data_IF_185560301202
#
_entry.id   IF_185560301202
#
_cell.length_a   1.000
_cell.length_b   1.000
_cell.length_c   1.000
_cell.angle_alpha   90.00
_cell.angle_beta   90.00
_cell.angle_gamma   90.00
#
_symmetry.space_group_name_H-M   'P 1'
#
loop_
_entity.id
_entity.type
_entity.pdbx_description
1 polymer ?
#
# COMPACT_ATOMS: atom_id res chain seq x y z
N UNK A 1 -19.11 3.01 1.36
CA UNK A 1 -18.77 1.97 1.17
C UNK A 1 -20.08 0.98 1.04
N UNK A 2 -19.79 -0.14 -0.56
CA UNK A 2 -20.89 -0.88 -0.79
C UNK A 2 -20.67 -1.95 -0.59
N UNK A 3 -21.95 -2.44 0.23
CA UNK A 3 -21.98 -3.80 0.91
C UNK A 3 -22.70 -4.73 -0.17
N UNK A 4 -22.27 -5.69 -0.45
CA UNK A 4 -22.65 -6.99 -1.59
C UNK A 4 -23.33 -8.03 -0.50
N UNK A 5 -24.33 -8.16 -0.74
CA UNK A 5 -25.20 -9.36 -0.24
C UNK A 5 -25.40 -10.07 -0.64
N UNK A 6 -25.61 -11.79 -0.62
CA UNK A 6 -26.32 -12.72 -0.88
C UNK A 6 -27.91 -12.59 -0.86
N UNK A 7 -28.54 -12.44 -2.02
CA UNK A 7 -30.06 -12.32 -2.13
C UNK A 7 -30.48 -13.76 -2.58
N UNK A 8 -31.05 -14.20 -1.11
CA UNK A 8 -31.74 -15.47 -1.41
C UNK A 8 -33.03 -14.87 -2.01
N UNK A 9 -33.28 -15.07 -3.74
CA UNK A 9 -34.34 -14.67 -4.04
C UNK A 9 -35.07 -15.64 -4.93
N UNK A 10 -35.80 -16.59 -5.06
CA UNK A 10 -36.40 -17.84 -5.53
C UNK A 10 -36.65 -16.68 -7.23
N UNK A 11 -35.79 -17.23 -8.48
CA UNK A 11 -36.61 -17.09 -9.79
C UNK A 11 -37.07 -17.70 -10.24
N UNK A 12 -37.97 -18.12 -10.54
CA UNK A 12 -38.59 -18.64 -11.66
C UNK A 12 -38.45 -19.00 -12.72
N UNK A 13 -37.42 -20.14 -13.80
CA UNK A 13 -37.25 -20.14 -14.70
C UNK A 13 -38.18 -20.21 -15.87
N UNK A 14 -39.20 -19.50 -16.69
CA UNK A 14 -39.54 -19.58 -17.96
C UNK A 14 -38.97 -20.35 -18.93
N UNK A 15 -38.98 -21.26 -19.39
CA UNK A 15 -37.90 -21.34 -20.34
C UNK A 15 -38.42 -20.76 -21.81
N UNK A 16 -38.14 -20.19 -22.68
CA UNK A 16 -37.93 -20.44 -23.78
C UNK A 16 -37.12 -20.90 -24.93
N UNK A 17 -37.22 -21.94 -25.54
CA UNK A 17 -35.96 -22.37 -26.83
C UNK A 17 -36.35 -21.74 -27.98
N UNK A 18 -35.21 -21.72 -28.38
CA UNK A 18 -34.62 -22.08 -30.22
C UNK A 18 -32.93 -21.66 -30.26
N UNK A 19 -32.48 -22.55 -30.55
CA UNK A 19 -31.32 -22.64 -31.20
C UNK A 19 -30.08 -23.31 -31.94
N UNK A 20 -29.18 -24.26 -32.21
CA UNK A 20 -27.90 -24.71 -32.22
C UNK A 20 -27.24 -23.88 -32.67
N UNK A 21 -26.03 -23.70 -31.85
CA UNK A 21 -24.61 -23.47 -32.67
C UNK A 21 -23.78 -22.96 -31.88
N UNK A 22 -22.36 -23.59 -31.63
CA UNK A 22 -21.24 -23.03 -30.80
C UNK A 22 -20.97 -23.31 -29.31
N UNK A 23 -19.97 -24.26 -29.19
CA UNK A 23 -19.79 -24.46 -27.86
C UNK A 23 -19.05 -24.04 -26.99
N UNK A 24 -20.07 -22.60 -26.61
CA UNK A 24 -19.69 -21.78 -25.65
C UNK A 24 -20.07 -22.74 -24.51
N UNK A 25 -19.15 -22.89 -23.43
CA UNK A 25 -19.63 -23.86 -22.25
C UNK A 25 -20.53 -22.92 -21.37
N UNK A 26 -21.67 -23.32 -21.12
CA UNK A 26 -22.76 -22.87 -20.48
C UNK A 26 -22.24 -22.72 -18.94
N UNK A 27 -21.77 -21.59 -18.69
CA UNK A 27 -20.82 -20.98 -17.55
C UNK A 27 -22.67 -20.31 -16.93
N UNK A 28 -23.74 -20.83 -16.48
CA UNK A 28 -24.68 -21.13 -15.42
C UNK A 28 -24.27 -21.31 -14.79
N UNK A 29 -23.23 -21.08 -13.93
CA UNK A 29 -22.56 -21.32 -12.52
C UNK A 29 -23.27 -21.40 -11.31
N UNK A 30 -23.81 -22.43 -11.34
CA UNK A 30 -24.04 -22.67 -9.97
C UNK A 30 -23.19 -22.23 -9.08
N UNK A 31 -23.71 -21.46 -7.72
CA UNK A 31 -22.52 -21.29 -6.67
C UNK A 31 -21.86 -21.83 -6.48
N UNK A 32 -20.31 -21.60 -5.88
CA UNK A 32 -19.96 -23.03 -5.34
C UNK A 32 -20.33 -23.49 -3.98
N UNK A 33 -20.04 -24.84 -3.63
CA UNK A 33 -20.68 -25.36 -2.18
C UNK A 33 -19.57 -25.01 -1.22
N UNK A 34 -18.38 -24.68 -2.03
CA UNK A 34 -17.46 -23.94 -0.32
C UNK A 34 -16.40 -23.16 -1.01
N UNK A 35 -15.64 -22.37 -0.04
CA UNK A 35 -15.05 -21.57 -0.50
C UNK A 35 -13.30 -21.74 -0.28
N UNK A 36 -12.91 -23.47 -0.77
CA UNK A 36 -12.00 -23.61 -1.17
C UNK A 36 -10.92 -23.53 -2.22
N UNK A 37 -11.95 -22.95 -3.66
CA UNK A 37 -11.03 -22.20 -4.69
C UNK A 37 -11.38 -20.85 -4.35
N UNK A 38 -11.96 -19.84 -3.41
CA UNK A 38 -12.00 -18.43 -3.45
C UNK A 38 -10.58 -17.65 -3.68
N UNK A 39 -10.66 -16.55 -4.34
CA UNK A 39 -11.76 -16.07 -5.26
C UNK A 39 -12.00 -16.53 -6.85
N UNK A 40 -11.49 -17.48 -7.29
CA UNK A 40 -11.70 -17.58 -8.84
C UNK A 40 -12.33 -18.30 -9.13
N UNK A 41 -13.08 -19.18 -8.25
CA UNK A 41 -14.31 -20.08 -8.33
C UNK A 41 -15.38 -19.13 -8.52
N UNK A 42 -15.11 -18.15 -7.60
CA UNK A 42 -16.68 -17.25 -7.41
C UNK A 42 -16.58 -15.95 -9.05
N UNK A 43 -15.32 -16.26 -9.56
CA UNK A 43 -15.34 -15.47 -10.94
C UNK A 43 -14.49 -14.14 -10.47
N UNK A 44 -13.19 -13.81 -10.05
CA UNK A 44 -12.65 -12.73 -9.50
C UNK A 44 -11.61 -12.90 -9.17
N UNK A 45 -10.38 -11.83 -9.57
CA UNK A 45 -8.79 -12.38 -9.57
C UNK A 45 -8.42 -11.10 -8.26
N UNK A 46 -7.84 -11.27 -7.09
CA UNK A 46 -7.08 -10.31 -6.12
C UNK A 46 -5.77 -10.04 -6.79
N UNK A 47 -5.57 -8.50 -6.12
CA UNK A 47 -4.03 -8.47 -6.13
C UNK A 47 -3.53 -7.05 -5.05
N UNK A 48 -2.04 -7.61 -5.08
CA UNK A 48 -1.98 -6.45 -3.98
C UNK A 48 -0.89 -7.16 -2.60
N UNK A 49 0.18 -6.39 -2.49
CA UNK A 49 1.01 -7.01 -1.50
C UNK A 49 0.37 -6.71 0.76
N UNK A 50 -0.65 -6.21 0.27
CA UNK A 50 -1.39 -5.49 1.21
C UNK A 50 -1.39 -3.59 1.47
N UNK A 51 -2.36 -2.99 0.94
CA UNK A 51 -3.78 -3.67 0.85
C UNK A 51 -4.17 -5.15 -0.19
N UNK A 52 -5.23 -5.65 -0.78
CA UNK A 52 -5.84 -6.25 -1.81
C UNK A 52 -7.04 -5.45 -2.28
N UNK A 53 -6.84 -5.82 -3.37
CA UNK A 53 -7.80 -5.12 -4.66
C UNK A 53 -8.25 -6.40 -5.76
N UNK A 54 -9.69 -5.91 -6.18
CA UNK A 54 -9.86 -6.30 -7.11
C UNK A 54 -9.58 -6.29 -8.36
N UNK A 55 -9.00 -7.28 -9.52
CA UNK A 55 -8.44 -6.91 -10.13
C UNK A 55 -8.91 -7.19 -12.05
N UNK A 56 -10.05 -8.85 -11.49
CA UNK A 56 -10.35 -8.52 -12.47
C UNK A 56 -11.41 -9.61 -12.34
N UNK A 57 -13.02 -9.24 -12.68
CA UNK A 57 -14.17 -9.95 -12.71
C UNK A 57 -15.32 -10.45 -13.78
N UNK A 58 -14.87 -11.75 -13.96
CA UNK A 58 -15.73 -12.47 -15.24
C UNK A 58 -17.59 -12.02 -14.76
N UNK A 59 -17.60 -11.46 -16.16
CA UNK A 59 -18.86 -11.17 -16.12
C UNK A 59 -20.38 -12.18 -16.72
N UNK A 60 -21.14 -11.89 -15.64
CA UNK A 60 -22.19 -13.56 -15.48
C UNK A 60 -22.01 -14.29 -13.96
N UNK A 61 -20.84 -13.65 -13.32
CA UNK A 61 -19.91 -14.78 -12.35
C UNK A 61 -20.89 -14.10 -11.24
N UNK A 62 -20.96 -15.34 -9.98
CA UNK A 62 -21.12 -14.65 -8.50
C UNK A 62 -20.45 -13.55 -8.36
N UNK A 63 -19.44 -13.31 -8.51
CA UNK A 63 -19.03 -11.76 -8.05
C UNK A 63 -19.87 -10.75 -8.83
N UNK A 64 -19.84 -11.39 -10.13
CA UNK A 64 -20.17 -9.70 -11.10
C UNK A 64 -21.41 -9.31 -10.57
N UNK A 65 -22.77 -10.60 -10.13
CA UNK A 65 -23.85 -10.16 -9.93
C UNK A 65 -24.16 -9.90 -8.02
N UNK A 66 -23.29 -9.89 -7.98
CA UNK A 66 -23.00 -9.51 -6.48
C UNK A 66 -22.44 -7.84 -6.46
N UNK A 67 -22.15 -7.39 -7.67
CA UNK A 67 -21.38 -6.14 -7.79
C UNK A 67 -20.13 -5.61 -7.94
N UNK A 68 -19.18 -6.51 -7.60
CA UNK A 68 -17.90 -6.16 -7.60
C UNK A 68 -17.39 -5.77 -8.89
N UNK A 69 -16.59 -4.84 -8.41
CA UNK A 69 -15.88 -4.03 -9.64
C UNK A 69 -14.50 -4.29 -9.89
N UNK A 70 -13.56 -4.39 -10.50
CA UNK A 70 -12.31 -4.10 -10.89
C UNK A 70 -11.97 -2.90 -10.35
N UNK A 71 -10.43 -2.62 -9.82
CA UNK A 71 -10.37 -1.32 -8.89
C UNK A 71 -10.68 -1.09 -7.87
N UNK A 72 -12.05 -2.17 -7.21
CA UNK A 72 -12.06 -2.05 -5.67
C UNK A 72 -11.52 -2.49 -4.95
N UNK A 73 -10.73 -2.07 -3.75
CA UNK A 73 -10.42 -2.76 -2.67
C UNK A 73 -11.18 -3.29 -1.32
N UNK A 74 -11.14 -4.34 -1.06
CA UNK A 74 -11.01 -5.31 0.01
C UNK A 74 -11.79 -4.63 1.24
N UNK A 75 -12.36 -4.35 2.07
CA UNK A 75 -12.19 -3.26 3.44
C UNK A 75 -12.60 -4.35 4.25
N UNK A 76 -13.77 -4.91 4.06
CA UNK A 76 -14.05 -6.04 4.98
C UNK A 76 -14.76 -7.40 4.42
N UNK A 77 -14.67 -8.45 5.08
CA UNK A 77 -15.02 -9.95 4.95
C UNK A 77 -16.02 -9.89 5.90
N UNK A 78 -17.07 -10.64 6.20
CA UNK A 78 -17.87 -10.95 7.23
C UNK A 78 -17.88 -10.06 8.36
N UNK A 79 -17.91 -8.53 7.82
CA UNK A 79 -17.84 -7.32 9.27
C UNK A 79 -16.05 -7.51 9.63
N UNK A 80 -15.39 -8.19 9.08
CA UNK A 80 -13.99 -7.86 9.90
C UNK A 80 -13.20 -7.32 8.76
N UNK A 81 -12.85 -5.76 9.74
CA UNK A 81 -11.77 -5.36 8.63
C UNK A 81 -10.98 -6.46 8.12
N UNK A 82 -10.45 -5.44 7.47
CA UNK A 82 -9.34 -6.49 6.55
C UNK A 82 -8.59 -5.66 5.46
N UNK A 83 -8.84 -4.58 5.29
CA UNK A 83 -8.07 -3.39 4.74
C UNK A 83 -6.74 -2.76 4.32
N UNK A 84 -5.71 -3.70 5.29
CA UNK A 84 -4.29 -4.26 5.59
C UNK A 84 -3.94 -5.07 4.99
N UNK A 85 -4.79 -6.33 4.69
CA UNK A 85 -4.66 -7.79 4.62
C UNK A 85 -3.83 -7.35 2.98
N UNK A 86 -2.58 -8.96 3.07
CA UNK A 86 -1.99 -9.17 1.22
C UNK A 86 -3.02 -9.88 0.91
N UNK A 87 -2.80 -10.25 -0.17
CA UNK A 87 -4.01 -11.18 -1.11
C UNK A 87 -3.65 -12.61 -0.32
N UNK A 88 -2.76 -12.83 -0.46
CA UNK A 88 -2.41 -14.10 0.25
C UNK A 88 -3.08 -14.57 1.54
N UNK A 89 -3.27 -13.38 2.68
CA UNK A 89 -3.62 -13.30 3.95
C UNK A 89 -4.78 -13.36 3.70
N UNK A 90 -5.63 -12.97 2.87
CA UNK A 90 -7.29 -12.10 2.34
C UNK A 90 -7.90 -13.68 2.14
N UNK A 91 -6.73 -14.68 0.90
CA UNK A 91 -7.22 -15.24 0.78
C UNK A 91 -7.31 -16.77 1.33
N UNK A 92 -6.11 -16.63 2.63
CA UNK A 92 -6.43 -17.87 3.55
C UNK A 92 -7.55 -17.58 4.65
N UNK A 93 -7.66 -16.22 4.87
CA UNK A 93 -9.28 -16.17 5.93
C UNK A 93 -10.15 -15.95 5.14
N UNK A 94 -9.91 -15.98 3.79
CA UNK A 94 -11.67 -16.42 3.57
C UNK A 94 -11.81 -17.86 2.75
N UNK A 95 -11.32 -18.43 2.85
CA UNK A 95 -10.95 -19.86 2.61
C UNK A 95 -11.40 -20.84 4.41
N UNK A 96 -11.75 -19.74 5.26
CA UNK A 96 -11.78 -20.39 6.81
C UNK A 96 -12.96 -20.44 6.74
N UNK A 97 -13.78 -19.38 6.11
CA UNK A 97 -15.34 -18.98 6.34
C UNK A 97 -16.10 -19.97 6.01
N UNK A 98 -17.44 -20.43 6.63
CA UNK A 98 -18.95 -21.40 6.63
C UNK A 98 -19.50 -20.70 5.71
N UNK A 99 -19.21 -19.42 5.71
CA UNK A 99 -20.65 -19.12 4.87
C UNK A 99 -19.65 -18.71 3.25
N UNK A 100 -20.89 -18.92 2.40
CA UNK A 100 -20.41 -19.28 0.74
C UNK A 100 -21.41 -18.60 -0.05
N UNK A 101 -21.52 -17.68 -0.82
CA UNK A 101 -20.36 -17.13 -0.42
C UNK A 101 -19.80 -15.94 0.64
N UNK A 102 -18.71 -15.40 1.09
CA UNK A 102 -18.38 -14.78 2.06
C UNK A 102 -18.87 -12.99 1.85
N UNK A 103 -19.71 -12.84 2.72
CA UNK A 103 -19.93 -11.26 2.55
C UNK A 103 -19.08 -10.43 2.54
N UNK A 104 -18.32 -9.50 2.05
CA UNK A 104 -17.36 -8.20 1.02
C UNK A 104 -17.82 -7.44 1.04
N UNK A 105 -17.31 -6.16 2.01
CA UNK A 105 -17.68 -4.58 1.69
C UNK A 105 -16.61 -4.64 1.30
N UNK A 106 -16.35 -3.42 0.34
CA UNK A 106 -15.72 -3.04 -0.69
C UNK A 106 -15.41 -1.53 -0.67
N UNK A 107 -14.46 -0.78 -1.66
CA UNK A 107 -14.45 0.24 -1.78
C UNK A 107 -13.42 0.96 -3.00
N UNK A 108 -14.09 1.32 -3.90
CA UNK A 108 -13.40 1.58 -5.08
C UNK A 108 -12.36 2.89 -5.01
N UNK A 109 -10.71 2.25 -5.72
CA UNK A 109 -9.95 3.24 -5.25
C UNK A 109 -9.13 3.85 -6.58
N UNK A 110 -10.13 3.51 -7.80
CA UNK A 110 -9.82 3.79 -9.52
C UNK A 110 -9.29 5.38 -9.13
N UNK A 111 -8.42 5.97 -9.38
CA UNK A 111 -7.96 7.59 -9.45
C UNK A 111 -8.37 7.70 -10.96
N UNK A 112 -9.05 9.57 -11.27
CA UNK A 112 -9.20 9.67 -12.76
C UNK A 112 -7.99 10.55 -12.71
N UNK A 113 -7.33 10.46 -13.87
CA UNK A 113 -6.43 11.41 -14.28
C UNK A 113 -6.36 11.91 -15.74
N UNK A 114 -6.29 13.18 -15.89
CA UNK A 114 -6.62 13.93 -17.10
C UNK A 114 -5.36 14.21 -18.03
N UNK A 115 -5.08 13.63 -18.91
CA UNK A 115 -3.44 13.85 -19.41
C UNK A 115 -4.28 14.35 -20.85
N UNK A 116 -3.06 15.48 -20.80
CA UNK A 116 -3.37 16.17 -21.83
C UNK A 116 -1.89 16.04 -22.91
N UNK A 117 -2.04 15.81 -24.29
CA UNK A 117 -1.18 14.97 -25.03
C UNK A 117 0.00 16.47 -25.03
N UNK A 118 1.11 15.70 -25.47
CA UNK A 118 2.78 16.26 -25.77
C UNK A 118 2.31 16.80 -26.69
N UNK A 119 3.28 17.99 -27.26
CA UNK A 119 3.47 18.50 -28.62
C UNK A 119 3.23 17.42 -30.14
N UNK A 120 4.09 16.54 -29.85
CA UNK A 120 3.95 15.23 -31.01
C UNK A 120 2.71 14.19 -30.86
N UNK A 121 1.33 14.59 -29.67
CA UNK A 121 0.39 14.22 -30.07
C UNK A 121 0.30 12.52 -29.29
N UNK A 122 1.31 12.39 -28.59
CA UNK A 122 1.59 11.26 -27.72
C UNK A 122 1.63 11.78 -25.80
N UNK A 123 1.27 10.64 -25.03
CA UNK A 123 1.30 10.92 -23.98
C UNK A 123 2.29 10.43 -23.00
N UNK A 124 3.44 9.38 -23.56
CA UNK A 124 4.68 8.87 -23.03
C UNK A 124 4.45 7.80 -21.85
N UNK A 125 3.77 7.12 -21.97
CA UNK A 125 3.46 5.56 -21.30
C UNK A 125 3.48 4.63 -22.15
N UNK A 126 3.72 3.30 -21.74
CA UNK A 126 3.61 1.84 -22.26
C UNK A 126 2.51 1.47 -21.31
N UNK A 127 1.67 0.48 -21.71
CA UNK A 127 0.56 -1.00 -20.99
C UNK A 127 1.04 -2.02 -22.10
N UNK A 128 0.99 -3.15 -20.69
CA UNK A 128 1.33 -4.05 -21.16
C UNK A 128 0.10 -5.18 -20.58
N UNK A 129 0.35 -6.72 -20.92
CA UNK A 129 -1.08 -7.71 -20.29
C UNK A 129 -2.31 -7.45 -20.52
N UNK A 130 -3.54 -8.84 -20.36
CA UNK A 130 -4.23 -8.21 -21.16
C UNK A 130 -5.79 -8.65 -19.97
N UNK A 131 -5.42 -8.80 -18.65
CA UNK A 131 -6.46 -8.41 -17.59
C UNK A 131 -5.75 -7.89 -16.06
N UNK A 132 -5.98 -7.22 -15.25
CA UNK A 132 -5.42 -5.77 -15.91
C UNK A 132 -4.65 -5.14 -16.63
N UNK A 133 -4.37 -3.76 -17.12
CA UNK A 133 -3.78 -3.42 -18.05
C UNK A 133 -2.34 -3.08 -17.06
N UNK A 134 -0.99 -3.61 -16.87
CA UNK A 134 -0.24 -2.64 -16.44
C UNK A 134 0.46 -2.10 -17.32
N UNK A 135 0.89 -0.99 -16.04
CA UNK A 135 1.62 0.27 -17.09
C UNK A 135 2.97 -0.26 -17.02
N UNK A 136 3.90 -0.79 -18.19
CA UNK A 136 5.09 -1.35 -18.43
C UNK A 136 6.13 0.03 -18.34
N UNK A 137 6.24 0.98 -18.75
CA UNK A 137 7.01 2.05 -18.52
C UNK A 137 6.07 3.67 -18.73
N UNK A 138 6.86 4.32 -17.91
CA UNK A 138 6.06 5.67 -17.85
C UNK A 138 7.32 6.31 -17.88
N UNK A 139 7.59 7.47 -18.46
CA UNK A 139 8.43 8.44 -18.60
C UNK A 139 8.53 10.01 -17.75
N UNK A 140 9.20 9.87 -17.40
CA UNK A 140 9.18 10.99 -16.05
C UNK A 140 8.56 12.21 -16.44
N UNK A 141 9.16 12.87 -17.71
CA UNK A 141 9.37 14.01 -17.99
C UNK A 141 7.68 13.98 -19.02
N UNK A 142 7.32 12.96 -19.67
CA UNK A 142 5.84 12.94 -20.76
C UNK A 142 4.94 13.80 -19.66
N UNK A 143 3.52 13.76 -20.49
CA UNK A 143 2.53 14.11 -20.36
C UNK A 143 1.78 13.27 -19.10
N UNK A 144 1.77 11.99 -18.94
CA UNK A 144 1.58 10.92 -18.59
C UNK A 144 1.95 11.21 -17.01
N UNK A 145 3.73 10.73 -17.14
CA UNK A 145 4.56 11.32 -15.60
C UNK A 145 4.36 12.34 -15.06
N UNK A 146 4.11 13.61 -15.58
CA UNK A 146 3.43 15.03 -14.95
C UNK A 146 1.92 14.76 -14.64
N UNK A 147 1.25 14.00 -15.04
CA UNK A 147 -0.21 13.83 -14.65
C UNK A 147 0.11 13.04 -13.42
N UNK A 148 1.15 12.08 -12.80
CA UNK A 148 1.43 11.35 -11.71
C UNK A 148 1.49 9.55 -12.25
N UNK A 149 1.27 9.43 -13.39
CA UNK A 149 0.86 7.82 -13.65
C UNK A 149 2.79 7.43 -13.83
N UNK A 150 2.79 6.36 -13.52
CA UNK A 150 3.85 5.50 -13.07
C UNK A 150 3.80 3.63 -13.76
N UNK A 151 5.21 3.15 -13.74
CA UNK A 151 5.15 2.24 -14.24
C UNK A 151 4.41 1.39 -12.68
N UNK A 152 3.77 0.26 -13.10
CA UNK A 152 3.64 -0.80 -11.89
C UNK A 152 2.14 -0.39 -11.37
N UNK A 153 0.92 1.02 -12.30
CA UNK A 153 0.21 1.21 -12.08
C UNK A 153 -0.92 0.56 -13.10
N UNK A 154 -2.07 -0.05 -12.46
CA UNK A 154 -3.19 -0.38 -13.21
C UNK A 154 -4.22 0.67 -14.33
N UNK A 155 -4.29 0.61 -15.49
CA UNK A 155 -5.35 1.08 -15.87
C UNK A 155 -6.45 0.42 -16.52
N UNK A 156 -7.24 0.58 -15.76
CA UNK A 156 -9.22 0.24 -15.37
C UNK A 156 -9.89 1.12 -16.59
N UNK A 157 -9.46 2.13 -16.45
CA UNK A 157 -10.64 2.78 -17.60
C UNK A 157 -9.97 3.77 -18.29
N UNK A 158 -10.20 3.86 -19.84
CA UNK A 158 -9.64 4.86 -20.65
C UNK A 158 -11.34 6.10 -21.08
N UNK A 159 -11.22 7.08 -21.12
CA UNK A 159 -12.46 8.25 -21.51
C UNK A 159 -13.83 7.60 -20.79
N UNK A 160 -13.99 6.93 -19.54
CA UNK A 160 -15.02 6.31 -18.51
C UNK A 160 -15.32 5.07 -19.36
N UNK A 161 -14.50 4.36 -20.19
CA UNK A 161 -15.07 3.38 -20.65
C UNK A 161 -13.85 2.36 -20.24
N UNK A 162 -14.58 0.96 -19.29
CA UNK A 162 -13.59 0.41 -18.35
C UNK A 162 -12.78 -0.53 -19.50
N UNK A 163 -11.87 -1.15 -19.57
CA UNK A 163 -10.94 -1.63 -20.60
C UNK A 163 -10.85 -3.09 -19.94
N UNK A 164 -11.02 -4.15 -20.52
CA UNK A 164 -10.67 -5.72 -20.28
C UNK A 164 -9.38 -6.03 -21.13
N UNK A 165 -9.39 -5.76 -22.45
CA UNK A 165 -8.33 -6.15 -23.79
C UNK A 165 -7.31 -5.36 -23.89
N UNK A 166 -6.09 -5.38 -24.05
CA UNK A 166 -5.31 -4.47 -24.56
C UNK A 166 -5.80 -4.11 -25.76
N UNK A 167 -5.87 -5.00 -26.88
CA UNK A 167 -6.28 -3.83 -28.19
C UNK A 167 -7.68 -2.92 -27.97
N UNK A 168 -8.02 -3.29 -27.52
CA UNK A 168 -9.41 -2.03 -27.39
C UNK A 168 -8.67 -0.91 -26.69
N UNK A 169 -7.87 -1.31 -25.27
CA UNK A 169 -7.29 0.00 -24.70
C UNK A 169 -6.19 0.97 -25.44
N UNK A 170 -5.22 0.02 -26.53
CA UNK A 170 -4.78 0.88 -27.55
C UNK A 170 -5.36 1.65 -28.69
N UNK A 171 -6.46 0.72 -28.81
CA UNK A 171 -7.19 1.29 -30.03
C UNK A 171 -8.02 2.79 -29.72
N UNK A 172 -8.13 2.46 -28.06
CA UNK A 172 -8.60 4.14 -27.86
C UNK A 172 -7.55 5.32 -27.45
N UNK A 173 -6.70 4.57 -26.70
CA UNK A 173 -5.35 5.99 -27.15
C UNK A 173 -5.22 6.02 -28.21
N UNK A 174 -4.72 5.76 -28.92
CA UNK A 174 -4.84 6.01 -30.56
C UNK A 174 -5.23 6.86 -31.19
N UNK A 175 -6.71 6.51 -30.96
CA UNK A 175 -7.72 7.76 -31.37
C UNK A 175 -7.95 8.74 -30.59
N UNK A 176 -7.04 8.47 -29.16
CA UNK A 176 -7.13 9.86 -28.32
C UNK A 176 -6.08 10.74 -28.91
N UNK A 177 -5.31 10.25 -29.59
CA UNK A 177 -4.28 10.95 -30.13
C UNK A 177 -4.01 12.59 -30.44
N UNK A 178 -3.44 13.64 -29.75
CA UNK A 178 -3.59 15.05 -29.92
C UNK A 178 -4.89 15.56 -29.32
N UNK A 179 -5.60 14.73 -28.48
CA UNK A 179 -6.37 15.00 -27.64
C UNK A 179 -6.28 14.72 -25.91
N UNK A 180 -7.22 15.32 -25.11
CA UNK A 180 -6.91 14.76 -23.95
C UNK A 180 -7.48 13.90 -23.24
N UNK A 181 -6.85 13.08 -23.17
CA UNK A 181 -7.15 11.27 -22.37
C UNK A 181 -6.96 11.65 -20.94
N UNK A 182 -8.79 10.90 -20.41
CA UNK A 182 -8.74 10.43 -19.34
C UNK A 182 -8.58 9.17 -19.07
N UNK A 183 -7.55 8.96 -17.92
CA UNK A 183 -7.71 7.47 -17.41
C UNK A 183 -8.03 7.22 -16.23
N UNK A 184 -9.02 6.09 -15.95
CA UNK A 184 -8.87 5.66 -14.57
C UNK A 184 -8.03 4.42 -14.27
N UNK A 185 -7.13 4.95 -13.14
CA UNK A 185 -6.02 4.24 -12.65
C UNK A 185 -5.73 3.51 -11.11
N UNK A 186 -5.83 2.44 -11.40
CA UNK A 186 -5.76 1.77 -10.09
C UNK A 186 -3.94 2.01 -9.22
N UNK A 187 -3.82 2.86 -8.30
CA UNK A 187 -2.34 2.88 -7.90
C UNK A 187 -1.95 2.24 -6.59
N UNK A 188 -1.04 0.65 -7.16
CA UNK A 188 -0.44 -0.62 -6.05
C UNK A 188 0.08 -0.37 -5.37
N UNK A 189 0.53 1.57 -5.07
CA UNK A 189 1.65 2.13 -4.13
C UNK A 189 1.19 1.97 -2.55
N UNK A 190 1.61 1.35 -1.71
CA UNK A 190 1.18 2.00 -0.30
C UNK A 190 1.32 3.22 -0.14
N UNK A 191 -0.34 3.75 -0.32
CA UNK A 191 -0.30 5.42 0.21
C UNK A 191 -0.30 5.40 1.73
N UNK A 192 1.04 5.62 1.91
CA UNK A 192 0.99 5.54 3.58
C UNK A 192 -0.02 7.72 3.31
N UNK A 193 -0.94 7.15 3.61
CA UNK A 193 -2.08 8.24 3.98
C UNK A 193 -0.90 9.59 5.27
N UNK A 194 -0.78 10.40 4.50
CA UNK A 194 -0.75 11.55 5.12
C UNK A 194 -1.97 12.21 5.63
N UNK A 195 -2.35 11.54 7.08
CA UNK A 195 -3.67 11.64 7.65
C UNK A 195 -3.29 12.92 7.98
N UNK A 196 -4.42 14.03 7.09
CA UNK A 196 -4.43 15.48 7.40
C UNK A 196 -4.78 15.41 8.84
N UNK A 197 -4.19 15.90 10.10
CA UNK A 197 -4.05 16.65 11.54
C UNK A 197 -5.42 15.81 12.16
N UNK A 198 -6.50 15.96 11.65
CA UNK A 198 -7.87 16.40 12.30
C UNK A 198 -8.74 14.88 12.86
N UNK A 199 -8.21 13.81 12.01
CA UNK A 199 -8.60 12.38 12.32
C UNK A 199 -7.79 11.63 13.04
N UNK A 200 -6.94 11.70 14.30
CA UNK A 200 -6.17 10.69 15.09
C UNK A 200 -7.20 10.12 16.02
N UNK A 201 -8.31 9.29 15.65
CA UNK A 201 -8.99 8.48 17.23
C UNK A 201 -9.28 6.80 16.55
N UNK A 202 -8.65 6.41 17.37
CA UNK A 202 -8.56 4.47 17.45
C UNK A 202 -8.34 3.62 15.88
N UNK A 203 -7.15 3.31 15.74
CA UNK A 203 -6.98 1.36 15.70
C UNK A 203 -5.67 1.09 14.82
N UNK A 204 -4.67 1.69 15.66
CA UNK A 204 -3.53 0.99 15.06
C UNK A 204 -3.92 -0.24 15.78
N UNK A 205 -4.11 -1.43 15.33
CA UNK A 205 -3.39 -2.78 15.84
C UNK A 205 -2.41 -3.13 16.14
N UNK A 206 -1.82 -3.72 17.18
CA UNK A 206 -0.64 -3.44 17.99
C UNK A 206 0.85 -4.54 17.52
N UNK A 207 0.02 -5.65 16.43
CA UNK A 207 0.86 -5.99 15.22
C UNK A 207 1.91 -5.23 14.61
N UNK A 208 1.20 -4.36 14.18
CA UNK A 208 2.23 -3.23 13.30
C UNK A 208 3.28 -2.44 13.46
N UNK A 209 3.20 -2.11 14.97
CA UNK A 209 3.95 -1.75 15.73
C UNK A 209 5.17 -2.70 16.15
N UNK A 210 4.93 -3.97 16.15
CA UNK A 210 5.87 -5.00 16.81
C UNK A 210 6.86 -5.52 15.67
N UNK A 211 6.22 -5.26 14.63
CA UNK A 211 6.96 -5.81 13.45
C UNK A 211 8.12 -4.56 12.69
N UNK A 212 7.97 -2.81 12.53
CA UNK A 212 8.23 -1.92 12.67
C UNK A 212 9.39 -1.65 13.81
N UNK A 213 9.04 -2.27 15.11
CA UNK A 213 10.00 -1.99 16.05
C UNK A 213 11.18 -3.54 15.72
N UNK A 214 10.94 -4.33 15.28
CA UNK A 214 11.42 -5.14 15.03
C UNK A 214 12.42 -4.83 13.94
N UNK A 215 12.26 -4.47 12.84
CA UNK A 215 13.00 -4.05 11.65
C UNK A 215 14.03 -2.64 12.22
N UNK A 216 13.32 -1.76 12.82
CA UNK A 216 14.48 -0.91 13.29
C UNK A 216 15.32 -1.20 14.14
N UNK A 217 15.45 -2.32 15.01
CA UNK A 217 15.88 -2.85 15.81
C UNK A 217 17.24 -3.50 15.32
N UNK A 218 17.12 -4.09 14.23
CA UNK A 218 17.65 -5.00 13.24
C UNK A 218 18.66 -3.64 12.43
N UNK A 219 18.17 -2.57 11.80
CA UNK A 219 18.95 -1.46 11.07
C UNK A 219 19.87 -0.87 12.05
N UNK A 220 19.24 -0.66 13.58
CA UNK A 220 20.21 0.15 14.66
C UNK A 220 21.28 -0.81 15.04
N UNK A 221 21.22 -2.59 14.94
CA UNK A 221 21.99 -3.47 15.26
C UNK A 221 23.42 -3.58 14.16
N UNK A 222 22.55 -3.48 12.80
CA UNK A 222 23.46 -3.06 11.69
C UNK A 222 24.27 -2.05 11.36
N UNK A 223 23.78 -0.74 11.67
CA UNK A 223 24.89 0.51 11.74
C UNK A 223 25.57 0.59 12.94
N UNK A 224 25.08 -0.27 14.00
CA UNK A 224 26.14 -0.31 15.42
C UNK A 224 27.49 -1.07 14.86
N UNK A 225 27.33 -2.34 14.49
CA UNK A 225 28.08 -3.44 13.58
C UNK A 225 29.09 -2.87 12.66
N UNK A 226 28.59 -1.70 12.06
CA UNK A 226 29.37 -0.77 10.91
C UNK A 226 30.08 0.23 11.67
N UNK A 227 29.75 1.02 12.67
CA UNK A 227 30.25 2.07 13.51
C UNK A 227 31.15 1.47 13.86
N UNK A 228 30.83 0.31 15.44
CA UNK A 228 31.45 0.31 16.51
C UNK A 228 32.69 -1.53 16.72
N UNK A 229 32.28 -2.02 15.08
CA UNK A 229 32.96 -2.96 14.80
C UNK A 229 34.36 -3.53 15.12
N UNK A 230 34.70 -2.79 15.05
CA UNK A 230 36.71 -2.40 15.26
C UNK A 230 36.74 -2.38 17.17
N UNK A 231 35.36 -1.56 18.00
CA UNK A 231 35.55 -1.64 19.08
C UNK A 231 35.09 -2.53 20.25
N UNK A 232 34.96 -3.65 20.45
CA UNK A 232 34.32 -4.59 21.11
C UNK A 232 34.00 -3.72 22.74
N UNK A 233 33.98 -3.07 23.33
CA UNK A 233 33.96 -2.75 24.90
C UNK A 233 33.07 -1.37 24.75
N UNK A 234 33.25 -0.84 23.34
CA UNK A 234 32.09 0.04 23.82
C UNK A 234 30.97 -0.27 23.41
N UNK A 235 30.75 -1.01 22.63
CA UNK A 235 29.45 -2.05 21.71
C UNK A 235 28.85 -2.30 23.18
N UNK A 236 29.73 -3.43 23.80
CA UNK A 236 28.93 -3.67 24.98
C UNK A 236 28.39 -2.78 26.26
N UNK A 237 29.22 -1.73 26.44
CA UNK A 237 28.75 -0.14 27.48
C UNK A 237 27.22 0.22 26.82
N UNK A 238 27.12 0.19 25.52
CA UNK A 238 26.28 0.87 24.65
C UNK A 238 25.02 -0.12 24.77
N UNK A 239 24.72 -1.44 24.60
CA UNK A 239 23.81 -2.60 25.13
C UNK A 239 23.61 -2.96 26.40
N UNK A 240 24.51 -2.57 26.78
CA UNK A 240 24.03 -2.38 28.72
C UNK A 240 23.28 -1.31 29.08
N UNK A 241 23.61 0.17 28.53
CA UNK A 241 22.49 1.03 28.87
C UNK A 241 21.33 1.04 28.07
N UNK A 242 21.32 0.71 26.83
CA UNK A 242 20.31 0.31 26.34
C UNK A 242 19.45 -0.62 26.81
N UNK A 243 19.51 -1.72 27.47
CA UNK A 243 19.44 -2.65 28.04
C UNK A 243 18.45 -2.41 29.49
N UNK A 244 19.10 -1.42 29.92
CA UNK A 244 18.81 -0.38 30.93
C UNK A 244 17.52 0.14 30.95
N UNK A 245 17.40 1.05 30.07
CA UNK A 245 16.75 1.54 29.55
C UNK A 245 15.51 0.93 29.11
N UNK A 246 15.31 0.48 28.53
CA UNK A 246 14.59 -1.11 28.54
C UNK A 246 14.07 -1.56 29.79
N UNK A 247 14.53 -1.98 30.67
CA UNK A 247 14.03 -2.26 31.86
C UNK A 247 13.35 -1.05 32.66
N UNK A 248 14.14 -0.18 32.77
CA UNK A 248 13.59 1.23 33.59
C UNK A 248 12.59 2.33 32.99
N UNK A 249 12.57 2.45 31.57
CA UNK A 249 12.51 2.89 30.54
C UNK A 249 12.19 4.34 31.14
N UNK A 250 13.99 4.81 31.88
CA UNK A 250 14.50 6.52 32.15
C UNK A 250 14.98 7.09 30.89
N UNK A 251 14.55 8.10 30.18
CA UNK A 251 15.46 8.46 29.41
C UNK A 251 16.31 9.46 29.49
N UNK A 252 16.36 10.32 30.55
CA UNK A 252 17.12 11.04 31.37
C UNK A 252 19.10 10.26 31.64
N UNK A 253 18.60 9.30 32.12
CA UNK A 253 19.99 8.49 32.44
C UNK A 253 20.60 8.24 30.79
N UNK A 254 19.74 7.68 29.65
CA UNK A 254 19.72 7.40 28.52
C UNK A 254 21.15 8.55 28.04
N UNK A 255 20.01 9.19 28.02
CA UNK A 255 20.60 10.68 27.48
C UNK A 255 21.89 11.41 28.16
N UNK A 256 21.69 11.53 29.34
CA UNK A 256 23.70 11.31 30.14
C UNK A 256 24.71 10.27 29.92
N UNK A 257 24.36 9.23 29.54
CA UNK A 257 25.25 7.87 29.43
C UNK A 257 25.57 7.81 28.08
N UNK A 258 25.18 8.29 27.14
CA UNK A 258 25.12 8.09 25.51
C UNK A 258 26.59 9.04 25.36
N UNK A 259 26.58 10.15 25.66
CA UNK A 259 27.36 10.92 25.18
C UNK A 259 29.27 10.63 25.44
N UNK A 260 28.83 10.01 27.01
CA UNK A 260 29.83 9.49 27.52
C UNK A 260 30.55 8.21 26.96
N UNK A 261 29.68 7.38 26.36
CA UNK A 261 30.34 6.16 25.54
C UNK A 261 30.55 6.42 24.16
N UNK A 262 29.83 7.24 22.98
CA UNK A 262 29.58 7.62 22.33
C UNK A 262 30.42 8.82 22.00
N UNK A 263 31.85 8.91 22.44
CA UNK A 263 32.71 9.72 22.23
C UNK A 263 33.26 10.13 20.86
N UNK A 264 33.15 9.83 19.87
CA UNK A 264 33.77 10.29 18.90
C UNK A 264 32.97 10.81 18.13
N UNK A 265 33.21 11.49 16.80
CA UNK A 265 31.94 12.57 16.13
C UNK A 265 31.45 11.40 14.98
N UNK A 266 31.85 10.31 14.73
CA UNK A 266 31.39 9.47 13.84
C UNK A 266 30.61 8.32 14.74
N UNK A 267 30.65 7.97 16.05
CA UNK A 267 29.92 7.21 16.94
C UNK A 267 28.70 8.20 17.39
N UNK A 268 28.36 9.72 16.92
CA UNK A 268 27.43 10.63 17.47
C UNK A 268 26.25 10.32 16.15
N UNK A 269 26.53 9.75 15.05
CA UNK A 269 25.54 9.52 14.31
C UNK A 269 24.39 8.68 14.86
N UNK A 270 25.01 7.47 16.01
CA UNK A 270 24.07 6.44 16.46
C UNK A 270 23.39 6.89 17.56
N UNK A 271 23.45 8.35 17.85
CA UNK A 271 22.46 9.08 18.94
C UNK A 271 21.34 9.68 18.28
N UNK A 272 21.63 9.80 16.94
CA UNK A 272 20.38 10.43 15.81
C UNK A 272 19.25 9.14 15.63
N UNK A 273 20.16 8.32 15.45
CA UNK A 273 19.04 6.82 15.22
C UNK A 273 18.71 6.38 16.89
N UNK A 274 19.20 6.83 17.76
CA UNK A 274 18.32 6.54 19.12
C UNK A 274 17.04 7.18 18.85
N UNK A 275 17.62 9.00 18.78
CA UNK A 275 16.51 9.71 18.98
C UNK A 275 15.42 9.64 18.13
N UNK A 276 15.57 8.73 17.12
CA UNK A 276 14.26 8.19 15.97
C UNK A 276 12.85 7.33 16.63
N UNK A 277 13.55 6.50 17.63
CA UNK A 277 12.69 5.43 18.65
C UNK A 277 11.86 6.12 20.01
N UNK A 278 12.14 7.74 19.98
CA UNK A 278 11.70 8.74 21.53
C UNK A 278 10.42 9.56 20.65
N UNK A 279 10.21 9.73 19.11
CA UNK A 279 9.61 10.24 18.63
C UNK A 279 7.59 10.13 19.33
N UNK A 280 7.70 9.81 20.68
CA UNK A 280 6.63 9.90 21.47
C UNK A 280 7.09 11.09 22.66
N UNK A 281 7.43 12.35 22.57
CA UNK A 281 7.31 13.31 23.18
C UNK A 281 8.01 14.41 22.56
N UNK A 282 6.65 15.34 22.27
CA UNK A 282 7.09 16.69 21.86
C UNK A 282 7.01 17.38 23.50
N UNK A 283 7.78 18.01 23.83
CA UNK A 283 8.46 19.19 24.67
C UNK A 283 9.61 19.30 25.42
N UNK A 284 10.35 19.56 24.43
CA UNK A 284 11.47 20.78 25.67
C UNK A 284 12.05 21.64 24.33
N UNK A 285 12.03 23.29 24.00
CA UNK A 285 12.13 24.22 23.37
C UNK A 285 13.71 24.10 23.58
N UNK A 286 14.44 23.74 22.67
CA UNK A 286 16.14 24.30 22.81
C UNK A 286 15.48 26.32 22.65
N UNK A 287 15.01 26.98 23.31
CA UNK A 287 14.68 28.27 23.09
C UNK A 287 15.65 29.29 24.23
N UNK A 288 16.26 29.94 24.00
CA UNK A 288 16.76 31.55 24.53
C UNK A 288 18.32 30.68 25.13
N UNK A 289 19.30 31.48 24.02
CA UNK A 289 19.83 32.68 23.78
C UNK A 289 20.82 33.14 24.80
N UNK A 290 22.19 33.20 25.15
CA UNK A 290 23.27 34.17 25.30
C UNK A 290 24.46 34.55 24.25
N UNK A 291 24.32 35.44 23.93
CA UNK A 291 25.46 36.15 22.75
C UNK A 291 26.99 35.49 23.42
N UNK A 292 27.69 35.70 21.87
CA UNK A 292 28.97 36.09 21.79
C UNK A 292 29.60 36.34 23.31
N UNK A 293 31.05 36.52 23.30
CA UNK A 293 31.87 37.06 24.12
C UNK A 293 33.37 36.40 22.85
N UNK A 294 34.04 36.96 22.58
CA UNK A 294 35.58 36.99 22.05
C UNK A 294 36.10 37.02 23.45
N UNK A 295 37.20 35.91 23.83
CA UNK A 295 38.44 36.31 24.68
C UNK A 295 39.57 37.18 23.37
N UNK A 296 40.00 37.82 23.30
CA UNK A 296 41.08 38.45 23.33
C UNK A 296 41.97 38.08 24.13
N UNK A 297 43.23 37.64 24.41
CA UNK A 297 44.16 37.77 25.05
C UNK A 297 45.51 36.85 24.51
N UNK A 298 46.01 36.80 23.66
CA UNK A 298 47.10 36.91 24.17
C UNK A 298 48.21 37.65 24.50
N UNK A 299 48.85 37.93 25.52
CA UNK A 299 50.16 38.80 26.29
C UNK A 299 50.54 37.51 27.64
N UNK A 300 51.66 37.49 27.70
CA UNK A 300 52.54 37.00 28.56
C UNK A 300 52.24 35.71 29.17
N UNK A 301 53.65 34.75 29.26
CA UNK A 301 54.55 34.51 29.42
C UNK A 301 55.06 33.50 28.77
#
# INVERSE_FOLDING_TARGET
MRRFLSRKGRFSLRQSKSGPRGASKDFYLTLPATNQNWPEEFGFTLGGAGPSYILSVIEGSSAYLAGLQPGDQVVDIEGQEVSSLSTQALVALAQTLKTVPPSIGVVSRIEQMDINPGPDGRFGFTIVGDCPLLVDDCLPNSPAGRSGLRAGDYVMEINGIPVKHHETAAAMIKVAQGRPLRLGVLSMRRRIKRLSHSMREVSLSGDSVRQDRAHKALEFNKKVEEVLGDEPDIKEQLFGVLKQYAAERNVENLAEALPDILINEDHQQLIDSVRYQSADYNTLSWSGQTRARFPDKLTNI
#
